data_IF_434836197021
#
_entry.id   IF_434836197021
#
_cell.length_a   1.000
_cell.length_b   1.000
_cell.length_c   1.000
_cell.angle_alpha   90.00
_cell.angle_beta   90.00
_cell.angle_gamma   90.00
#
_symmetry.space_group_name_H-M   'P 1'
#
loop_
_entity.id
_entity.type
_entity.pdbx_description
1 polymer ?
#
# COMPACT_ATOMS: atom_id res chain seq x y z
N UNK A 1 36.79 -12.16 18.41
CA UNK A 1 35.62 -12.08 18.25
C UNK A 1 34.93 -11.06 17.67
N UNK A 2 34.66 -11.08 16.52
CA UNK A 2 34.40 -10.34 15.16
C UNK A 2 33.04 -9.61 16.12
N UNK A 3 32.98 -8.25 15.67
CA UNK A 3 31.82 -7.50 16.08
C UNK A 3 31.52 -6.89 14.72
N UNK A 4 30.48 -7.97 14.16
CA UNK A 4 30.09 -7.59 12.76
C UNK A 4 29.30 -6.81 13.43
N UNK A 5 29.61 -5.86 13.07
CA UNK A 5 28.72 -4.43 13.26
C UNK A 5 27.48 -4.59 12.32
N UNK A 6 26.18 -4.28 12.86
CA UNK A 6 24.96 -4.49 12.65
C UNK A 6 24.37 -3.06 11.63
N UNK A 7 24.98 -2.71 10.78
CA UNK A 7 24.37 -2.16 9.39
C UNK A 7 22.57 -1.82 9.09
N UNK A 8 21.94 -0.99 10.03
CA UNK A 8 20.73 -0.71 9.80
C UNK A 8 20.59 -0.38 8.34
N UNK A 9 19.29 -1.10 7.69
CA UNK A 9 18.98 -1.01 5.99
C UNK A 9 18.34 -0.09 5.64
N UNK A 10 19.01 0.91 5.03
CA UNK A 10 18.48 2.51 4.46
C UNK A 10 17.42 1.95 4.17
N UNK A 11 16.14 2.46 4.57
CA UNK A 11 14.62 2.60 4.19
C UNK A 11 14.10 3.77 3.41
N UNK A 12 14.25 3.83 1.61
CA UNK A 12 13.53 4.99 1.06
C UNK A 12 12.17 5.35 1.57
N UNK A 13 12.15 6.66 1.71
CA UNK A 13 10.83 7.16 1.31
C UNK A 13 10.94 8.32 0.61
N UNK A 14 9.50 7.87 -0.14
CA UNK A 14 8.99 8.61 -1.45
C UNK A 14 7.97 9.42 -1.65
N UNK A 15 8.02 10.56 -2.06
CA UNK A 15 6.85 11.25 -1.92
C UNK A 15 6.18 10.95 -3.15
N UNK A 16 4.98 11.72 -2.85
CA UNK A 16 3.96 12.06 -4.16
C UNK A 16 4.59 11.99 -5.28
N UNK A 17 5.18 13.54 -5.25
CA UNK A 17 5.87 14.28 -7.10
C UNK A 17 6.61 12.76 -7.43
N UNK A 18 8.04 11.88 -6.51
CA UNK A 18 8.64 11.02 -6.35
C UNK A 18 7.91 9.78 -7.38
N UNK A 19 6.67 9.32 -6.52
CA UNK A 19 5.95 8.16 -7.28
C UNK A 19 5.16 8.64 -8.37
N UNK A 20 4.76 9.84 -8.58
CA UNK A 20 4.46 10.05 -10.20
C UNK A 20 5.14 10.37 -11.04
N UNK A 21 6.20 10.79 -10.96
CA UNK A 21 7.68 10.46 -11.72
C UNK A 21 8.22 9.18 -12.10
N UNK A 22 8.27 8.31 -11.09
CA UNK A 22 8.86 6.60 -11.30
C UNK A 22 7.39 5.68 -12.23
N UNK A 23 6.49 6.64 -12.38
CA UNK A 23 5.18 5.34 -12.58
C UNK A 23 4.18 5.64 -13.54
N UNK A 24 4.90 4.86 -15.08
CA UNK A 24 3.84 5.03 -15.75
C UNK A 24 2.57 4.20 -16.10
N UNK A 25 1.82 4.53 -16.76
CA UNK A 25 0.31 4.42 -16.47
C UNK A 25 0.03 3.04 -17.87
N UNK A 26 1.32 2.76 -18.73
CA UNK A 26 1.79 1.51 -19.13
C UNK A 26 1.99 0.30 -18.47
N UNK A 27 2.89 1.07 -17.40
CA UNK A 27 3.49 -0.07 -16.63
C UNK A 27 2.69 -0.83 -15.41
N UNK A 28 2.42 0.18 -15.21
CA UNK A 28 0.92 0.09 -13.82
C UNK A 28 -0.45 -1.22 -14.71
N UNK A 29 -0.75 -0.38 -15.85
CA UNK A 29 -1.72 -1.33 -16.53
C UNK A 29 -1.16 -3.18 -15.98
N UNK A 30 0.31 -3.23 -17.06
CA UNK A 30 0.48 -4.65 -16.95
C UNK A 30 1.06 -5.14 -15.04
N UNK A 31 1.40 -4.79 -14.65
CA UNK A 31 1.96 -4.80 -13.13
C UNK A 31 0.55 -5.40 -12.75
N UNK A 32 -0.70 -4.53 -12.75
CA UNK A 32 -2.13 -4.67 -12.46
C UNK A 32 -3.08 -5.65 -12.79
N UNK A 33 -3.02 -6.20 -13.96
CA UNK A 33 -3.12 -7.49 -15.06
C UNK A 33 -2.34 -8.69 -14.28
N UNK A 34 -1.10 -8.48 -14.12
CA UNK A 34 -0.09 -9.53 -14.19
C UNK A 34 -0.53 -10.07 -12.70
N UNK A 35 -0.83 -9.64 -11.15
CA UNK A 35 -1.20 -9.92 -10.30
C UNK A 35 -2.62 -10.19 -10.08
N UNK A 36 -3.60 -9.51 -10.88
CA UNK A 36 -5.00 -10.64 -11.07
C UNK A 36 -4.72 -11.67 -11.95
N UNK A 37 -3.86 -11.73 -12.68
CA UNK A 37 -3.65 -13.41 -12.42
C UNK A 37 -3.37 -14.45 -12.07
N UNK A 38 -1.97 -13.79 -11.58
CA UNK A 38 -1.43 -14.93 -10.00
C UNK A 38 -2.42 -14.80 -9.00
N UNK A 39 -3.15 -14.21 -8.51
CA UNK A 39 -4.53 -14.05 -7.51
C UNK A 39 -5.20 -15.48 -8.23
N UNK A 40 -5.46 -15.15 -9.76
CA UNK A 40 -6.50 -15.80 -9.75
C UNK A 40 -5.90 -17.56 -10.27
N UNK A 41 -4.69 -17.57 -10.42
CA UNK A 41 -4.05 -18.86 -10.35
C UNK A 41 -3.24 -19.19 -8.82
N UNK A 42 -4.15 -18.80 -7.90
CA UNK A 42 -3.62 -19.27 -6.27
C UNK A 42 -2.31 -18.64 -5.67
N UNK A 43 -1.76 -18.19 -6.85
CA UNK A 43 -0.32 -17.13 -6.05
C UNK A 43 -0.17 -16.46 -5.50
N UNK A 44 -1.38 -15.67 -4.84
CA UNK A 44 -1.33 -14.49 -3.97
C UNK A 44 -1.64 -14.48 -2.64
N UNK A 45 -1.46 -14.25 -1.42
CA UNK A 45 -1.85 -13.98 -0.39
C UNK A 45 -2.37 -12.62 0.23
N UNK A 46 -3.30 -12.61 0.04
CA UNK A 46 -4.02 -11.26 0.35
C UNK A 46 -5.23 -11.54 1.16
N UNK A 47 -4.98 -11.42 2.63
CA UNK A 47 -6.10 -11.79 3.44
C UNK A 47 -7.44 -10.90 3.40
N UNK A 48 -8.14 -10.63 3.88
CA UNK A 48 -9.56 -9.68 4.05
C UNK A 48 -9.01 -8.44 4.90
N UNK A 49 -8.92 -7.33 4.26
CA UNK A 49 -9.06 -5.98 4.86
C UNK A 49 -9.85 -6.17 5.88
N UNK A 50 -8.48 -5.23 7.31
CA UNK A 50 -9.23 -5.18 8.37
C UNK A 50 -9.50 -3.85 8.26
N UNK A 51 -10.40 -3.78 9.04
CA UNK A 51 -10.72 -2.38 9.60
C UNK A 51 -11.26 -1.57 10.83
N UNK A 52 -10.63 -0.47 11.04
CA UNK A 52 -11.34 0.58 12.04
C UNK A 52 -11.87 1.10 11.96
N UNK A 53 -13.31 1.29 12.62
CA UNK A 53 -14.40 2.31 12.52
C UNK A 53 -14.04 3.37 13.41
N UNK A 54 -14.27 4.44 12.92
CA UNK A 54 -13.94 6.00 13.79
C UNK A 54 -15.82 6.46 13.46
N UNK A 55 -16.50 6.01 14.03
CA UNK A 55 -18.26 6.71 14.36
C UNK A 55 -17.87 8.11 13.86
N UNK A 56 -17.40 8.36 15.56
CA UNK A 56 -17.47 9.61 15.93
C UNK A 56 -16.94 10.65 15.25
N UNK A 57 -16.25 10.33 14.31
CA UNK A 57 -15.33 11.13 13.01
C UNK A 57 -15.87 11.01 11.86
N UNK A 58 -16.62 10.13 11.88
CA UNK A 58 -17.34 9.62 10.38
C UNK A 58 -16.39 9.21 9.07
N UNK A 59 -15.69 8.29 9.74
CA UNK A 59 -14.88 7.41 9.05
C UNK A 59 -13.73 6.40 9.05
N UNK A 60 -12.76 6.08 8.25
CA UNK A 60 -12.53 4.79 8.78
C UNK A 60 -11.11 4.82 8.80
N UNK A 61 -9.96 3.92 8.90
CA UNK A 61 -8.70 3.79 8.73
C UNK A 61 -9.08 1.80 8.17
N UNK A 62 -8.10 1.92 6.56
CA UNK A 62 -7.90 -0.05 6.30
C UNK A 62 -6.84 -0.29 6.29
N UNK A 63 -6.12 -1.48 6.90
CA UNK A 63 -5.15 -2.15 6.55
C UNK A 63 -5.29 -3.03 5.26
N UNK A 64 -4.48 -2.71 4.59
CA UNK A 64 -4.69 -4.13 3.14
C UNK A 64 -3.29 -4.69 3.33
N UNK A 65 -3.20 -5.71 3.62
CA UNK A 65 -1.69 -6.68 3.33
C UNK A 65 -1.82 -7.20 1.90
N UNK A 66 -0.89 -7.56 1.68
CA UNK A 66 -0.30 -8.96 0.16
C UNK A 66 0.86 -8.80 0.31
N UNK A 67 1.04 -10.23 -0.40
CA UNK A 67 1.89 -11.15 -0.76
C UNK A 67 2.00 -11.49 -1.81
N UNK A 68 2.70 -11.37 -3.02
CA UNK A 68 2.40 -11.67 -4.46
C UNK A 68 4.07 -11.56 -4.68
N UNK A 69 4.27 -12.50 -5.78
CA UNK A 69 5.34 -12.53 -6.40
C UNK A 69 6.88 -11.91 -5.64
N UNK A 70 7.11 -12.92 -4.62
CA UNK A 70 7.94 -12.28 -3.77
C UNK A 70 8.05 -10.97 -3.14
N UNK A 71 7.04 -10.15 -3.26
CA UNK A 71 7.08 -8.91 -2.47
C UNK A 71 5.96 -9.38 -1.51
N UNK A 72 6.58 -8.29 -0.45
CA UNK A 72 5.07 -8.07 0.11
C UNK A 72 5.24 -6.58 0.57
N UNK A 73 3.76 -6.28 0.69
CA UNK A 73 3.59 -4.47 1.29
C UNK A 73 2.08 -4.67 1.70
N UNK A 74 1.82 -3.49 2.47
CA UNK A 74 1.13 -3.07 3.13
C UNK A 74 0.20 -1.82 2.62
N UNK A 75 -1.08 -1.21 2.01
CA UNK A 75 -1.69 -0.38 2.42
C UNK A 75 -1.92 0.22 3.92
N UNK A 76 -2.00 1.18 3.78
CA UNK A 76 -2.75 2.07 4.70
C UNK A 76 -3.42 3.05 4.31
N UNK A 77 -4.73 3.30 3.90
CA UNK A 77 -5.70 4.11 3.73
C UNK A 77 -6.80 4.59 4.65
N UNK A 78 -7.06 5.66 4.56
CA UNK A 78 -8.37 6.21 5.37
C UNK A 78 -9.20 6.20 4.34
N UNK A 79 -10.72 6.58 5.07
CA UNK A 79 -11.70 7.34 4.03
C UNK A 79 -12.36 7.94 5.23
N UNK A 80 -12.70 9.42 4.82
CA UNK A 80 -13.49 10.64 5.52
C UNK A 80 -14.25 11.29 4.13
N UNK A 81 -15.50 11.15 4.38
CA UNK A 81 -16.35 11.59 3.08
C UNK A 81 -16.59 13.25 3.81
N UNK A 82 -16.34 13.74 4.69
CA UNK A 82 -16.33 14.82 4.76
C UNK A 82 -15.31 15.78 4.58
N UNK A 83 -14.33 15.21 4.17
CA UNK A 83 -12.85 15.81 4.67
C UNK A 83 -12.70 17.36 3.26
N UNK A 84 -13.82 17.13 2.33
CA UNK A 84 -13.68 18.32 1.40
C UNK A 84 -14.12 20.00 2.00
N UNK A 85 -14.82 19.50 3.38
CA UNK A 85 -15.06 21.20 4.47
C UNK A 85 -13.93 21.43 5.05
N UNK A 86 -12.99 20.27 5.04
CA UNK A 86 -11.60 21.17 5.67
C UNK A 86 -10.17 21.48 4.86
N UNK A 87 -10.57 21.32 3.80
CA UNK A 87 -9.92 21.24 1.90
C UNK A 87 -8.57 20.57 2.29
N UNK A 88 -9.40 18.77 2.24
CA UNK A 88 -8.65 18.00 2.49
C UNK A 88 -8.98 16.77 1.30
N UNK A 89 -8.22 15.89 0.83
CA UNK A 89 -8.71 14.78 -0.13
C UNK A 89 -9.78 13.80 0.81
N UNK A 90 -10.79 13.07 0.49
CA UNK A 90 -11.53 12.10 0.69
C UNK A 90 -10.85 10.76 1.81
#
# INVERSE_FOLDING_TARGET
MDNKGFTVPRVPVLDRSEIEELLGMGEVLKAVEHVFRLSAEGKAIMPPKLYLELPDYHGNFRAMPAYIDGSAGLKWVSVYPNNRRHNLPT
#
